data_IF_102687580743
#
_entry.id   IF_102687580743
#
_cell.length_a   1.000
_cell.length_b   1.000
_cell.length_c   1.000
_cell.angle_alpha   90.00
_cell.angle_beta   90.00
_cell.angle_gamma   90.00
#
_symmetry.space_group_name_H-M   'P 1'
#
loop_
_entity.id
_entity.type
_entity.pdbx_description
1 polymer ?
#
# COMPACT_ATOMS: atom_id res chain seq x y z
N UNK A 1 17.92 -6.26 12.56
CA UNK A 1 17.89 -6.08 11.31
C UNK A 1 17.10 -6.60 10.33
N UNK A 2 16.26 -6.25 9.44
CA UNK A 2 15.54 -6.96 8.82
C UNK A 2 16.49 -6.75 6.78
N UNK A 3 16.13 -8.35 6.62
CA UNK A 3 16.18 -8.79 5.33
C UNK A 3 17.45 -8.61 4.83
N UNK A 4 18.28 -7.15 4.14
CA UNK A 4 18.94 -6.72 3.33
C UNK A 4 20.54 -5.72 3.66
N UNK A 5 20.51 -5.61 4.77
CA UNK A 5 21.32 -4.68 5.19
C UNK A 5 20.77 -3.43 5.45
N UNK A 6 19.36 -3.19 4.69
CA UNK A 6 19.23 -1.66 4.61
C UNK A 6 19.02 -1.49 6.36
N UNK A 7 19.72 -0.44 6.23
CA UNK A 7 19.21 1.10 7.66
C UNK A 7 17.77 1.73 6.83
N UNK A 8 17.09 1.27 8.64
CA UNK A 8 16.28 2.28 8.61
C UNK A 8 15.84 3.72 8.99
N UNK A 9 15.49 4.42 8.41
CA UNK A 9 15.24 5.81 7.56
C UNK A 9 14.05 6.82 8.77
N UNK A 10 14.18 6.00 9.03
CA UNK A 10 12.78 6.82 9.84
C UNK A 10 11.63 5.17 10.65
N UNK A 11 10.41 5.80 11.68
CA UNK A 11 9.85 4.91 12.18
C UNK A 11 8.37 6.28 12.36
N UNK A 12 7.48 5.63 11.37
CA UNK A 12 6.03 6.70 10.94
C UNK A 12 5.12 5.73 12.29
N UNK A 13 4.28 6.65 13.15
CA UNK A 13 3.03 5.90 13.59
C UNK A 13 1.83 6.53 13.17
N UNK A 14 0.82 6.15 12.91
CA UNK A 14 -0.53 6.57 12.41
C UNK A 14 -1.39 5.42 13.14
N UNK A 15 -2.51 6.38 12.48
CA UNK A 15 -3.85 5.46 13.19
C UNK A 15 -4.36 6.16 14.37
N UNK A 16 -5.32 5.55 14.93
CA UNK A 16 -6.01 6.54 16.62
C UNK A 16 -5.16 6.18 17.58
N UNK A 17 -5.15 4.98 17.63
CA UNK A 17 -4.15 4.43 18.86
C UNK A 17 -2.49 5.39 18.99
N UNK A 18 -2.23 5.97 17.86
CA UNK A 18 -1.35 6.97 17.92
C UNK A 18 -0.93 8.39 18.48
N UNK A 19 -2.11 8.52 19.41
CA UNK A 19 -2.40 9.66 20.51
C UNK A 19 -2.37 9.60 21.62
N UNK A 20 -1.75 7.79 22.11
CA UNK A 20 -1.69 7.58 23.17
C UNK A 20 -0.46 7.47 24.04
N UNK A 21 -0.35 8.17 24.83
CA UNK A 21 0.97 9.48 25.20
C UNK A 21 2.18 8.38 25.75
N UNK A 22 1.56 7.14 26.66
CA UNK A 22 2.46 6.51 27.05
C UNK A 22 2.77 5.59 26.25
N UNK A 23 2.12 5.12 25.32
CA UNK A 23 3.09 3.85 23.91
C UNK A 23 4.11 5.10 23.03
N UNK A 24 3.74 6.70 22.86
CA UNK A 24 4.40 7.47 22.26
C UNK A 24 5.80 7.60 22.82
N UNK A 25 5.84 7.75 24.49
CA UNK A 25 7.22 7.14 25.42
C UNK A 25 8.16 6.24 25.15
N UNK A 26 7.52 5.23 24.92
CA UNK A 26 7.72 3.86 24.88
C UNK A 26 8.30 3.93 23.29
N UNK A 27 8.09 4.09 22.42
CA UNK A 27 8.20 3.94 21.35
C UNK A 27 9.37 5.05 20.54
N UNK A 28 8.99 6.26 21.42
CA UNK A 28 10.25 7.08 21.35
C UNK A 28 11.72 6.83 22.12
N UNK A 29 11.41 6.51 23.38
CA UNK A 29 13.03 5.54 23.48
C UNK A 29 13.22 4.45 23.13
N UNK A 30 12.75 3.80 21.99
CA UNK A 30 13.27 2.76 21.63
C UNK A 30 13.95 3.28 20.45
N UNK A 31 12.86 4.25 19.58
CA UNK A 31 13.70 4.99 18.41
C UNK A 31 15.37 5.66 18.83
N UNK A 32 15.20 6.47 20.40
CA UNK A 32 16.48 7.05 20.98
C UNK A 32 17.38 6.42 20.45
N UNK A 33 17.43 5.05 21.21
CA UNK A 33 18.79 4.00 21.53
C UNK A 33 18.54 3.25 20.43
N UNK A 34 18.27 3.00 19.23
CA UNK A 34 18.37 2.33 17.89
C UNK A 34 19.38 3.63 17.24
N UNK A 35 19.02 4.84 17.21
CA UNK A 35 19.13 5.98 16.36
C UNK A 35 18.32 6.26 15.39
N UNK A 36 16.97 5.87 15.81
CA UNK A 36 16.32 5.92 14.43
C UNK A 36 15.33 6.92 14.32
N UNK A 37 15.25 8.00 13.39
CA UNK A 37 14.18 9.16 13.70
C UNK A 37 12.59 8.83 13.60
N UNK A 38 11.77 9.31 14.64
CA UNK A 38 10.46 8.92 14.79
C UNK A 38 9.44 9.93 14.54
N UNK A 39 8.29 10.02 13.88
CA UNK A 39 7.27 11.14 13.33
C UNK A 39 5.95 10.15 13.92
N UNK A 40 5.11 11.29 14.08
CA UNK A 40 3.88 11.23 14.31
C UNK A 40 2.78 12.52 13.13
N UNK A 41 2.58 11.87 12.36
CA UNK A 41 1.48 12.58 11.15
C UNK A 41 0.65 13.69 12.25
N UNK A 42 0.31 14.46 11.55
CA UNK A 42 -1.01 15.68 12.04
C UNK A 42 -2.04 14.52 12.23
N UNK A 43 -2.85 15.01 13.74
CA UNK A 43 -3.87 14.05 14.35
C UNK A 43 -5.07 13.92 13.52
N UNK A 44 -5.68 14.93 12.40
CA UNK A 44 -6.75 14.86 11.33
C UNK A 44 -6.10 13.99 10.00
N UNK A 45 -4.76 13.67 10.17
CA UNK A 45 -3.88 12.36 8.96
C UNK A 45 -3.90 11.19 9.65
N UNK A 46 -4.19 10.91 10.55
CA UNK A 46 -4.09 9.72 11.11
C UNK A 46 -5.71 8.61 11.40
N UNK A 47 -6.60 9.30 11.26
CA UNK A 47 -8.05 9.00 10.77
C UNK A 47 -8.39 8.55 9.32
N UNK A 48 -8.79 7.93 8.74
CA UNK A 48 -9.42 8.03 7.61
C UNK A 48 -10.14 8.58 7.04
N UNK A 49 -9.10 9.00 5.93
CA UNK A 49 -9.59 10.57 4.95
C UNK A 49 -9.38 10.31 3.99
N UNK A 50 -10.21 11.47 2.83
CA UNK A 50 -9.98 11.33 1.37
C UNK A 50 -8.52 11.47 0.64
N UNK A 51 -7.82 12.45 1.43
CA UNK A 51 -6.35 12.97 1.22
C UNK A 51 -5.65 11.73 1.49
N UNK A 52 -5.35 10.95 1.94
CA UNK A 52 -4.70 9.57 1.90
C UNK A 52 -4.82 8.78 0.63
N UNK A 53 -5.74 8.88 0.68
CA UNK A 53 -6.48 7.86 -0.96
C UNK A 53 -6.11 8.35 -2.17
N UNK A 54 -6.13 9.48 -2.10
CA UNK A 54 -5.79 10.88 -3.50
C UNK A 54 -4.31 10.96 -3.51
N UNK A 55 -3.40 10.96 -2.00
CA UNK A 55 -2.20 10.48 -2.37
C UNK A 55 -1.29 10.01 -2.44
N UNK A 56 -1.90 8.60 -2.35
CA UNK A 56 -2.12 6.94 -3.08
C UNK A 56 -1.68 7.36 -4.15
N UNK A 57 -3.27 7.60 -4.87
CA UNK A 57 -3.41 7.63 -6.08
C UNK A 57 -2.66 8.54 -7.40
N UNK A 58 -2.07 9.60 -6.17
CA UNK A 58 -1.00 10.41 -6.85
C UNK A 58 1.05 9.82 -7.20
N UNK A 59 0.69 9.01 -5.84
CA UNK A 59 2.09 8.48 -6.06
C UNK A 59 2.40 6.93 -7.16
N UNK A 60 0.85 6.66 -7.31
CA UNK A 60 0.33 5.18 -8.70
C UNK A 60 0.32 5.81 -9.62
N UNK A 61 -0.06 6.88 -9.51
CA UNK A 61 0.12 8.02 -11.30
C UNK A 61 1.58 8.22 -11.58
N UNK A 62 2.33 8.63 -10.95
CA UNK A 62 3.94 8.79 -11.10
C UNK A 62 4.74 7.50 -10.86
N UNK A 63 3.97 6.18 -11.22
CA UNK A 63 4.87 5.32 -11.43
C UNK A 63 4.11 4.46 -12.13
N UNK A 64 3.16 5.19 -13.19
CA UNK A 64 2.73 4.69 -14.72
C UNK A 64 1.33 3.45 -14.18
N UNK A 65 1.18 3.66 -13.01
CA UNK A 65 0.32 2.22 -12.69
C UNK A 65 -1.52 2.81 -12.80
N UNK A 66 -1.97 2.35 -13.64
CA UNK A 66 -3.36 2.75 -14.47
C UNK A 66 -4.19 1.89 -14.33
N UNK A 67 -5.24 2.00 -13.93
CA UNK A 67 -7.15 0.96 -14.50
C UNK A 67 -8.01 1.80 -15.24
N UNK A 68 -8.27 1.03 -16.27
CA UNK A 68 -9.43 1.56 -17.14
C UNK A 68 -11.10 1.42 -15.85
N UNK A 69 -11.47 2.61 -15.81
CA UNK A 69 -13.03 3.03 -14.55
C UNK A 69 -13.99 1.73 -15.08
N UNK A 70 -13.87 0.87 -16.26
CA UNK A 70 -14.60 -0.13 -16.51
C UNK A 70 -14.13 -1.77 -15.50
N UNK A 71 -12.59 -1.36 -15.46
CA UNK A 71 -12.14 -2.54 -14.87
C UNK A 71 -11.82 -1.95 -13.50
N UNK A 72 -12.81 -1.41 -12.50
CA UNK A 72 -12.64 -1.03 -11.48
C UNK A 72 -13.63 -1.89 -10.25
N UNK A 73 -13.37 -1.91 -9.18
CA UNK A 73 -14.74 -2.89 -8.79
C UNK A 73 -14.13 -3.00 -7.46
N UNK A 74 -15.03 -3.53 -6.14
CA UNK A 74 -14.78 -2.91 -4.69
C UNK A 74 -14.03 -4.65 -4.36
N UNK A 75 -13.19 -4.86 -3.75
CA UNK A 75 -12.71 -5.85 -2.45
C UNK A 75 -12.81 -5.49 -1.22
N UNK A 76 -13.58 -5.90 -0.48
CA UNK A 76 -14.12 -5.91 0.79
C UNK A 76 -12.83 -6.37 1.73
N UNK A 77 -11.68 -7.33 1.56
CA UNK A 77 -10.46 -7.75 1.68
C UNK A 77 -9.27 -7.70 1.39
N UNK A 78 -8.83 -6.65 1.24
CA UNK A 78 -7.47 -6.13 0.33
C UNK A 78 -6.12 -6.85 0.48
N UNK A 79 -5.86 -7.41 0.21
CA UNK A 79 -4.45 -7.88 1.32
C UNK A 79 -3.18 -6.92 0.89
N UNK A 80 -2.45 -6.26 1.73
CA UNK A 80 -1.45 -5.50 1.45
C UNK A 80 -0.49 -6.22 0.92
N UNK A 81 0.37 -7.29 0.93
CA UNK A 81 1.11 -7.87 0.12
C UNK A 81 0.50 -8.99 -0.72
N UNK A 82 1.51 -8.90 -1.99
CA UNK A 82 1.02 -9.79 -3.13
C UNK A 82 1.41 -11.69 -2.56
N UNK A 83 2.53 -11.70 -1.85
CA UNK A 83 2.35 -12.81 -1.29
C UNK A 83 1.59 -13.56 -0.83
N UNK A 84 0.57 -12.86 0.06
CA UNK A 84 -0.44 -13.23 0.74
C UNK A 84 -1.92 -13.10 0.50
N UNK A 85 -1.77 -13.39 -1.37
CA UNK A 85 -3.22 -13.37 -1.87
C UNK A 85 -3.44 -14.59 -1.85
N UNK A 86 -2.77 -15.34 -1.37
CA UNK A 86 -3.15 -17.03 -1.55
C UNK A 86 -3.06 -18.40 -0.17
N UNK A 87 -2.48 -17.28 0.60
CA UNK A 87 -1.99 -18.08 2.13
C UNK A 87 -3.45 -17.52 3.21
N UNK A 88 -4.17 -16.93 2.87
CA UNK A 88 -5.75 -16.84 3.39
C UNK A 88 -6.60 -18.44 3.70
N UNK A 89 -7.04 -18.95 4.68
CA UNK A 89 -8.19 -19.66 5.40
C UNK A 89 -9.62 -19.49 4.61
N UNK A 90 -9.33 -18.63 3.46
CA UNK A 90 -10.28 -18.24 2.48
C UNK A 90 -11.10 -19.72 1.72
N UNK A 91 -12.29 -19.82 1.53
CA UNK A 91 -13.28 -20.77 0.92
C UNK A 91 -12.65 -20.37 -0.61
N UNK A 92 -13.07 -21.69 -1.25
CA UNK A 92 -12.30 -22.30 -3.06
C UNK A 92 -12.80 -20.74 -3.22
N UNK A 93 -13.96 -20.24 -3.61
CA UNK A 93 -14.73 -19.47 -4.50
C UNK A 93 -13.67 -18.13 -4.46
N UNK A 94 -13.22 -17.58 -3.28
CA UNK A 94 -12.73 -16.20 -2.98
C UNK A 94 -11.20 -16.50 -3.24
N UNK A 95 -10.93 -17.86 -3.19
CA UNK A 95 -9.27 -17.65 -3.59
C UNK A 95 -9.32 -17.87 -5.12
N UNK A 96 -10.04 -18.67 -6.21
CA UNK A 96 -10.56 -18.05 -7.51
C UNK A 96 -10.49 -16.86 -8.09
N UNK A 97 -11.45 -15.80 -7.32
CA UNK A 97 -11.51 -14.55 -7.65
C UNK A 97 -10.41 -14.14 -7.42
N UNK A 98 -9.56 -13.94 -6.50
CA UNK A 98 -8.54 -13.71 -6.38
C UNK A 98 -7.16 -13.80 -6.88
N UNK A 99 -7.08 -15.09 -7.65
CA UNK A 99 -6.14 -15.82 -8.49
C UNK A 99 -6.78 -15.11 -9.80
N UNK A 100 -7.54 -14.75 -9.95
CA UNK A 100 -8.23 -14.51 -11.14
C UNK A 100 -7.74 -13.05 -11.51
N UNK A 101 -8.08 -11.94 -10.42
CA UNK A 101 -7.45 -10.46 -10.42
C UNK A 101 -6.15 -10.12 -10.14
N UNK A 102 -4.96 -11.71 -9.61
CA UNK A 102 -3.79 -11.18 -9.32
C UNK A 102 -3.22 -11.73 -10.82
N UNK A 103 -3.44 -12.63 -11.23
CA UNK A 103 -3.07 -12.50 -12.65
C UNK A 103 -3.36 -11.30 -13.97
N UNK A 104 -4.94 -10.83 -13.74
CA UNK A 104 -4.93 -9.67 -14.27
C UNK A 104 -4.00 -8.61 -14.23
N UNK A 105 -3.90 -8.00 -12.78
CA UNK A 105 -3.13 -6.81 -12.34
C UNK A 105 -1.48 -6.61 -12.22
N UNK A 106 -1.24 -8.12 -11.87
CA UNK A 106 0.34 -7.91 -11.74
C UNK A 106 0.81 -8.62 -12.94
N UNK A 107 0.70 -9.40 -13.93
CA UNK A 107 0.83 -9.40 -15.66
C UNK A 107 0.50 -8.30 -16.29
N UNK A 108 -0.32 -7.20 -15.86
CA UNK A 108 -0.16 -6.12 -16.90
C UNK A 108 0.21 -4.78 -16.20
N UNK A 109 0.56 -4.66 -14.87
CA UNK A 109 0.98 -3.87 -14.23
C UNK A 109 1.81 -3.64 -13.35
N UNK A 110 2.52 -5.31 -13.19
CA UNK A 110 3.33 -5.24 -12.01
C UNK A 110 5.24 -5.30 -12.49
N UNK A 111 5.41 -5.23 -11.56
CA UNK A 111 7.20 -4.95 -11.86
C UNK A 111 7.99 -5.60 -13.00
N UNK A 112 8.23 -5.28 -14.19
CA UNK A 112 8.90 -6.31 -15.35
C UNK A 112 7.71 -6.46 -16.22
N UNK A 113 6.17 -6.14 -16.04
CA UNK A 113 5.48 -6.12 -16.62
C UNK A 113 6.01 -4.88 -18.14
N UNK A 114 6.24 -5.57 -19.50
CA UNK A 114 6.15 -4.42 -20.22
C UNK A 114 4.71 -3.46 -20.09
N UNK A 115 4.67 -1.80 -20.19
CA UNK A 115 3.98 -1.40 -20.01
C UNK A 115 3.01 -1.29 -21.13
N UNK A 116 1.73 -1.56 -21.34
CA UNK A 116 0.97 -2.21 -23.17
C UNK A 116 1.21 -0.72 -23.53
N UNK A 117 1.10 -1.07 -24.79
CA UNK A 117 1.36 0.13 -25.78
C UNK A 117 0.81 1.26 -25.60
N UNK A 118 0.73 2.60 -24.92
CA UNK A 118 0.19 4.01 -25.32
C UNK A 118 -0.75 4.23 -26.12
N UNK A 119 -1.89 3.83 -26.07
CA UNK A 119 -2.81 3.93 -27.13
C UNK A 119 -3.13 5.62 -27.53
N UNK A 120 -2.05 5.96 -28.34
CA UNK A 120 -2.25 7.24 -28.97
C UNK A 120 -3.77 7.41 -29.68
N UNK A 121 -4.24 8.76 -28.76
CA UNK A 121 -5.33 9.37 -29.28
C UNK A 121 -4.98 9.58 -30.76
N UNK A 122 -6.03 9.19 -31.49
CA UNK A 122 -7.10 9.76 -32.90
C UNK A 122 -8.18 9.61 -33.49
N UNK A 123 -8.92 10.34 -33.62
CA UNK A 123 -10.18 10.60 -33.87
C UNK A 123 -11.20 10.14 -33.69
N UNK A 124 -12.95 11.16 -33.55
CA UNK A 124 -12.92 12.22 -34.00
C UNK A 124 -13.27 13.25 -33.29
#
# INVERSE_FOLDING_TARGET
MVGNGQKLRGFVITGGVSRNGALRQQFEGVCQRQNIPIYYPEPSLCTDNGSMIAWAGIEMYKRQMFTKPDDAFYLPVWPLSTERIFQSTLKEKDKKIRESWYKDVVDKYGPGSTPPPSTNQQTN
#
